data_IF_061910188723
#
_entry.id   IF_061910188723
#
_cell.length_a   1.000
_cell.length_b   1.000
_cell.length_c   1.000
_cell.angle_alpha   90.00
_cell.angle_beta   90.00
_cell.angle_gamma   90.00
#
_symmetry.space_group_name_H-M   'P 1'
#
loop_
_entity.id
_entity.type
_entity.pdbx_description
1 polymer ?
#
# COMPACT_ATOMS: atom_id res chain seq x y z
N UNK A 1 6.17 21.59 10.68
CA UNK A 1 6.06 19.70 9.92
C UNK A 1 4.38 19.37 9.62
N UNK A 2 4.37 19.67 8.17
CA UNK A 2 2.91 19.16 7.81
C UNK A 2 2.49 17.60 8.15
N UNK A 3 1.67 16.97 9.18
CA UNK A 3 0.71 16.27 9.67
C UNK A 3 1.04 15.10 8.76
N UNK A 4 0.50 13.91 9.49
CA UNK A 4 0.53 12.57 8.36
C UNK A 4 -0.84 12.56 8.23
N UNK A 5 -1.36 12.96 7.06
CA UNK A 5 -2.76 12.65 6.27
C UNK A 5 -3.53 11.94 7.06
N UNK A 6 -4.56 12.40 6.64
CA UNK A 6 -5.89 11.15 7.69
C UNK A 6 -5.84 10.13 6.73
N UNK A 7 -6.48 8.95 7.72
CA UNK A 7 -6.23 7.70 7.46
C UNK A 7 -7.29 7.36 6.77
N UNK A 8 -7.58 6.97 5.16
CA UNK A 8 -9.14 6.45 4.99
C UNK A 8 -9.61 5.23 5.43
N UNK A 9 -10.86 4.95 5.12
CA UNK A 9 -11.81 4.20 5.57
C UNK A 9 -11.49 2.69 5.18
N UNK A 10 -11.15 1.91 6.20
CA UNK A 10 -11.17 0.13 5.75
C UNK A 10 -12.24 0.35 4.67
N UNK A 11 -11.83 -0.66 3.29
CA UNK A 11 -12.77 -1.26 2.37
C UNK A 11 -12.50 -2.53 1.87
N UNK A 12 -12.99 -3.45 1.26
CA UNK A 12 -12.86 -4.56 0.62
C UNK A 12 -12.68 -4.25 -0.76
N UNK A 13 -11.64 -5.44 -0.95
CA UNK A 13 -11.38 -5.47 -2.88
C UNK A 13 -12.04 -6.03 -3.31
N UNK A 14 -13.12 -6.76 -3.19
CA UNK A 14 -14.26 -7.44 -3.64
C UNK A 14 -14.51 -6.83 -5.11
N UNK A 15 -15.10 -5.77 -5.13
CA UNK A 15 -15.37 -4.65 -5.81
C UNK A 15 -14.38 -4.29 -6.70
N UNK A 16 -13.33 -3.73 -6.41
CA UNK A 16 -12.08 -3.42 -7.05
C UNK A 16 -11.71 -4.67 -7.92
N UNK A 17 -11.32 -5.84 -7.36
CA UNK A 17 -11.10 -6.85 -7.99
C UNK A 17 -12.19 -7.61 -9.33
N UNK A 18 -13.49 -7.44 -8.66
CA UNK A 18 -14.48 -7.49 -10.21
C UNK A 18 -14.08 -6.55 -11.41
N UNK A 19 -14.35 -5.13 -10.98
CA UNK A 19 -13.48 -4.49 -12.06
C UNK A 19 -12.59 -4.60 -12.65
N UNK A 20 -11.58 -4.57 -12.04
CA UNK A 20 -10.42 -4.69 -13.13
C UNK A 20 -10.67 -6.68 -13.60
N UNK A 21 -10.91 -7.49 -13.15
CA UNK A 21 -11.25 -8.29 -14.37
C UNK A 21 -12.45 -8.04 -15.22
N UNK A 22 -13.47 -7.77 -14.79
CA UNK A 22 -14.44 -7.22 -16.03
C UNK A 22 -13.97 -6.15 -17.02
N UNK A 23 -12.98 -5.41 -16.87
CA UNK A 23 -12.04 -4.90 -17.73
C UNK A 23 -10.78 -5.43 -18.55
N UNK A 24 -9.87 -6.16 -17.86
CA UNK A 24 -9.13 -7.28 -19.14
C UNK A 24 -10.19 -8.00 -20.01
N UNK A 25 -11.52 -8.61 -19.39
CA UNK A 25 -12.36 -9.31 -20.49
C UNK A 25 -12.63 -8.02 -21.47
N UNK A 26 -12.88 -6.78 -21.58
CA UNK A 26 -12.76 -5.89 -22.61
C UNK A 26 -12.06 -5.67 -23.66
N UNK A 27 -10.27 -5.97 -23.54
CA UNK A 27 -9.17 -5.89 -23.81
C UNK A 27 -8.89 -6.97 -24.20
N UNK A 28 -9.31 -8.39 -24.16
CA UNK A 28 -9.01 -9.21 -25.15
C UNK A 28 -10.10 -9.37 -26.41
N UNK A 29 -9.71 -9.07 -27.65
CA UNK A 29 -10.38 -9.39 -28.69
C UNK A 29 -10.86 -10.95 -28.98
N UNK A 30 -11.70 -11.58 -28.48
CA UNK A 30 -11.95 -12.56 -28.10
C UNK A 30 -12.80 -13.53 -27.18
N UNK A 31 -13.65 -13.07 -26.95
CA UNK A 31 -14.61 -13.77 -26.17
C UNK A 31 -16.32 -12.78 -25.65
N UNK A 32 -17.22 -12.73 -26.64
CA UNK A 32 -18.24 -12.18 -26.23
C UNK A 32 -19.03 -13.52 -25.10
N UNK A 33 -18.22 -14.52 -24.42
CA UNK A 33 -18.42 -14.88 -23.62
C UNK A 33 -19.48 -13.80 -22.60
N UNK A 34 -20.48 -13.72 -21.86
CA UNK A 34 -20.99 -13.60 -21.21
C UNK A 34 -20.75 -13.92 -19.64
N UNK A 35 -19.95 -13.05 -18.92
CA UNK A 35 -19.00 -13.52 -17.76
C UNK A 35 -20.08 -13.68 -16.55
N UNK A 36 -21.04 -14.90 -16.57
CA UNK A 36 -21.98 -14.97 -15.44
C UNK A 36 -21.24 -14.89 -13.64
N UNK A 37 -21.21 -13.46 -13.38
CA UNK A 37 -20.95 -12.98 -12.14
C UNK A 37 -21.01 -13.45 -11.10
N UNK A 38 -22.34 -14.56 -10.97
CA UNK A 38 -23.01 -15.43 -10.16
C UNK A 38 -21.93 -16.65 -10.04
N UNK A 39 -20.89 -16.90 -11.30
CA UNK A 39 -20.07 -17.94 -11.08
C UNK A 39 -18.63 -17.81 -10.34
N UNK A 40 -18.08 -16.38 -10.32
CA UNK A 40 -17.15 -16.07 -9.61
C UNK A 40 -17.05 -15.77 -8.17
N UNK A 41 -18.07 -16.36 -7.26
CA UNK A 41 -18.44 -16.87 -5.67
C UNK A 41 -17.54 -17.80 -5.44
N UNK A 42 -16.86 -18.53 -5.92
CA UNK A 42 -16.58 -19.76 -5.43
C UNK A 42 -14.86 -19.15 -4.56
N UNK A 43 -15.04 -19.11 -3.69
CA UNK A 43 -14.04 -18.01 -2.87
C UNK A 43 -13.87 -17.04 -2.41
N UNK A 44 -14.36 -16.58 -1.44
CA UNK A 44 -14.41 -15.09 -1.13
C UNK A 44 -12.79 -15.04 -0.33
N UNK A 45 -11.92 -14.42 -1.33
CA UNK A 45 -10.82 -14.28 -0.88
C UNK A 45 -11.08 -12.71 -0.19
N UNK A 46 -11.58 -12.43 0.53
CA UNK A 46 -11.76 -10.74 1.17
C UNK A 46 -10.43 -10.64 1.60
N UNK A 47 -9.69 -9.42 0.86
CA UNK A 47 -8.11 -8.43 0.89
C UNK A 47 -8.57 -7.02 1.84
N UNK A 48 -8.27 -7.38 2.30
CA UNK A 48 -8.36 -5.60 3.43
C UNK A 48 -7.62 -4.99 2.74
N UNK A 49 -7.57 -3.67 2.58
CA UNK A 49 -6.59 -2.22 2.12
C UNK A 49 -6.98 -1.17 3.44
N UNK A 50 -6.26 -0.18 3.33
CA UNK A 50 -6.06 1.08 3.97
C UNK A 50 -5.66 2.43 2.84
N UNK A 51 -6.50 3.06 2.49
CA UNK A 51 -5.91 4.25 1.95
C UNK A 51 -5.14 5.44 2.91
N UNK A 52 -4.36 5.93 2.41
CA UNK A 52 -3.67 6.90 3.35
C UNK A 52 -2.77 7.75 2.24
N UNK A 53 -2.22 9.25 2.40
CA UNK A 53 -1.26 9.86 1.85
C UNK A 53 -0.23 10.91 3.10
N UNK A 54 0.49 11.10 2.21
CA UNK A 54 1.53 11.98 2.82
C UNK A 54 2.34 12.67 2.30
N UNK A 55 1.96 14.01 2.59
CA UNK A 55 2.22 15.38 1.75
C UNK A 55 1.42 15.38 0.23
N UNK A 56 0.24 14.69 0.35
CA UNK A 56 -0.57 14.53 -1.12
C UNK A 56 -0.01 13.21 -2.05
N UNK A 57 0.98 13.04 -1.58
CA UNK A 57 1.51 11.67 -1.97
C UNK A 57 0.51 10.27 -1.93
N UNK A 58 -0.58 9.59 -1.96
CA UNK A 58 -1.60 8.94 -1.59
C UNK A 58 -1.04 7.02 -2.34
N UNK A 59 -1.38 6.81 -1.56
CA UNK A 59 -1.18 4.97 -2.03
C UNK A 59 -2.19 4.08 -1.22
N UNK A 60 -2.55 2.48 -1.86
CA UNK A 60 -3.29 1.70 -1.14
C UNK A 60 -2.58 0.68 -0.53
N UNK A 61 -2.80 0.74 0.77
CA UNK A 61 -1.65 -0.02 1.91
C UNK A 61 -2.58 -1.26 2.24
N UNK A 62 -1.38 -2.21 1.64
CA UNK A 62 -1.78 -3.36 2.21
C UNK A 62 -1.24 -4.19 3.65
N UNK A 63 -1.64 -4.71 4.62
CA UNK A 63 -1.32 -5.04 6.17
C UNK A 63 -0.65 -6.83 5.67
N UNK A 64 0.07 -7.30 4.69
CA UNK A 64 0.61 -8.69 4.07
C UNK A 64 1.33 -8.88 5.68
N UNK A 65 0.88 -8.92 6.92
CA UNK A 65 1.02 -9.73 8.25
C UNK A 65 0.52 -10.88 8.56
N UNK A 66 -0.60 -10.76 8.21
CA UNK A 66 -2.18 -11.38 8.14
C UNK A 66 -2.31 -11.83 6.98
N UNK A 67 -2.31 -11.38 5.70
CA UNK A 67 -2.74 -11.89 4.22
C UNK A 67 -1.73 -11.80 3.51
N UNK A 68 -1.92 -12.42 2.53
CA UNK A 68 -0.64 -12.61 1.00
C UNK A 68 -1.65 -11.56 0.09
N UNK A 69 -0.25 -11.11 -1.31
CA UNK A 69 -0.62 -10.60 -2.24
C UNK A 69 0.06 -11.04 -3.16
N UNK A 70 -0.15 -12.09 -3.99
CA UNK A 70 0.21 -12.89 -5.09
C UNK A 70 1.09 -11.76 -6.76
N UNK A 71 -0.16 -11.25 -7.05
CA UNK A 71 0.42 -10.43 -8.01
C UNK A 71 0.17 -8.93 -7.77
N UNK A 72 1.30 -7.92 -6.94
CA UNK A 72 1.26 -6.84 -6.66
C UNK A 72 1.60 -5.78 -7.65
N UNK A 73 2.12 -6.22 -8.82
CA UNK A 73 2.32 -5.11 -9.67
C UNK A 73 0.77 -5.03 -10.58
N UNK A 74 0.30 -6.30 -11.13
CA UNK A 74 -1.07 -6.64 -11.64
C UNK A 74 -2.32 -5.70 -10.80
N UNK A 75 -2.28 -5.46 -9.44
CA UNK A 75 -2.82 -5.19 -8.59
C UNK A 75 -2.77 -3.75 -8.19
N UNK A 76 -1.83 -3.22 -8.42
CA UNK A 76 -1.24 -1.63 -8.89
C UNK A 76 -1.72 -1.05 -10.03
N UNK A 77 -1.72 -1.86 -11.12
CA UNK A 77 -2.15 -1.40 -12.28
C UNK A 77 -3.80 -1.58 -12.14
N UNK A 78 -4.27 -2.12 -11.41
CA UNK A 78 -5.91 -2.54 -11.51
C UNK A 78 -6.58 -1.03 -10.37
N UNK A 79 -5.85 -1.40 -9.33
CA UNK A 79 -6.49 -0.43 -8.25
C UNK A 79 -6.11 1.11 -8.08
N UNK A 80 -4.97 1.70 -8.95
CA UNK A 80 -4.33 2.82 -8.77
C UNK A 80 -5.12 3.63 -9.53
N UNK A 81 -5.68 3.59 -11.03
CA UNK A 81 -6.36 4.54 -11.59
C UNK A 81 -7.56 5.05 -10.86
N UNK A 82 -7.41 5.96 -10.79
CA UNK A 82 -8.32 7.22 -10.04
C UNK A 82 -10.52 6.93 -10.84
N UNK A 83 -10.40 6.46 -11.72
CA UNK A 83 -11.61 6.46 -12.06
C UNK A 83 -12.21 5.17 -12.40
N UNK A 84 -11.79 3.99 -12.05
CA UNK A 84 -12.00 2.44 -12.45
C UNK A 84 -11.87 1.65 -11.39
N UNK A 85 -10.61 2.11 -10.27
CA UNK A 85 -10.09 1.65 -9.14
C UNK A 85 -10.49 2.19 -7.86
N UNK A 86 -9.58 2.14 -7.01
CA UNK A 86 -9.66 2.53 -5.59
C UNK A 86 -9.26 4.15 -6.00
N UNK A 87 -8.10 4.24 -7.04
CA UNK A 87 -7.34 5.83 -7.54
C UNK A 87 -6.00 5.59 -6.30
N UNK A 88 -4.72 6.21 -6.65
CA UNK A 88 -3.34 6.29 -5.98
C UNK A 88 -2.68 6.61 -6.75
N UNK A 89 -1.68 6.77 -6.14
CA UNK A 89 0.08 6.55 -6.39
C UNK A 89 0.67 6.00 -6.84
N UNK A 90 0.27 4.49 -6.12
CA UNK A 90 0.02 3.13 -6.27
C UNK A 90 0.20 2.20 -4.99
N UNK A 91 0.28 1.19 -4.79
CA UNK A 91 0.32 0.40 -3.82
C UNK A 91 1.22 0.31 -2.72
N UNK A 92 1.22 0.18 -1.44
CA UNK A 92 2.09 -0.21 -0.84
C UNK A 92 1.96 -1.79 0.08
N UNK A 93 2.83 -2.64 0.10
CA UNK A 93 2.61 -3.56 0.77
C UNK A 93 3.65 -3.69 1.95
N UNK A 94 3.08 -3.41 3.45
CA UNK A 94 3.52 -4.05 4.58
C UNK A 94 3.57 -5.37 4.96
N UNK A 95 4.78 -5.96 4.89
CA UNK A 95 5.16 -7.21 5.01
C UNK A 95 6.30 -7.17 6.43
N UNK A 96 6.41 -8.45 6.73
CA UNK A 96 7.34 -9.00 8.03
C UNK A 96 8.64 -8.95 7.43
N UNK A 97 9.50 -8.51 8.29
CA UNK A 97 11.26 -8.68 7.57
C UNK A 97 11.85 -9.44 8.75
N UNK A 98 12.69 -10.03 8.23
CA UNK A 98 13.99 -10.70 9.23
C UNK A 98 15.17 -10.01 9.76
N UNK A 99 15.41 -9.05 9.13
CA UNK A 99 16.09 -7.69 9.76
C UNK A 99 15.77 -6.29 10.35
N UNK A 100 14.43 -6.40 10.29
CA UNK A 100 13.77 -5.14 10.36
C UNK A 100 12.90 -5.15 10.97
N UNK A 101 11.80 -3.98 11.56
CA UNK A 101 10.78 -3.74 12.47
C UNK A 101 9.63 -4.41 11.07
N UNK A 102 10.03 -3.78 9.94
CA UNK A 102 9.14 -4.03 8.91
C UNK A 102 9.43 -4.16 7.35
N UNK A 103 8.77 -4.73 6.54
CA UNK A 103 9.20 -4.84 5.23
C UNK A 103 8.34 -3.51 4.23
N UNK A 104 8.79 -2.84 3.68
CA UNK A 104 8.17 -2.21 2.71
C UNK A 104 8.42 -2.29 1.05
N UNK A 105 7.07 -3.14 0.52
CA UNK A 105 7.54 -2.83 -0.82
C UNK A 105 6.07 -1.96 -1.58
N UNK A 106 6.61 -1.17 -2.61
CA UNK A 106 5.88 0.07 -3.23
C UNK A 106 6.08 -0.14 -4.82
N UNK A 107 4.75 -0.37 -5.23
CA UNK A 107 4.64 -0.34 -6.47
C UNK A 107 4.02 0.85 -7.19
N UNK A 108 4.38 1.51 -8.00
CA UNK A 108 3.62 2.54 -8.78
C UNK A 108 2.56 2.54 -9.47
N UNK A 109 1.95 3.27 -10.12
CA UNK A 109 0.20 3.16 -10.63
C UNK A 109 0.71 2.51 -12.12
N UNK A 110 1.68 1.95 -12.84
CA UNK A 110 2.21 1.67 -13.76
C UNK A 110 2.60 -0.07 -13.68
N UNK A 111 2.65 -0.22 -12.51
CA UNK A 111 2.93 -1.86 -11.64
C UNK A 111 4.09 -1.84 -11.22
N UNK A 112 5.47 -0.78 -11.76
CA UNK A 112 6.40 -0.98 -11.16
C UNK A 112 6.60 -1.35 -10.17
N UNK A 113 8.02 -2.11 -9.43
CA UNK A 113 8.39 -1.80 -8.27
C UNK A 113 9.46 -0.62 -8.03
N UNK A 114 8.89 0.38 -6.90
CA UNK A 114 9.93 1.58 -6.71
C UNK A 114 10.53 1.12 -5.21
N UNK A 115 11.90 1.17 -5.57
CA UNK A 115 12.95 1.08 -4.66
C UNK A 115 12.47 1.87 -3.17
N UNK A 116 11.87 2.85 -2.86
CA UNK A 116 11.66 3.76 -1.52
C UNK A 116 10.63 4.63 -1.69
N UNK A 117 9.73 5.27 -0.94
CA UNK A 117 8.94 6.73 -1.43
C UNK A 117 9.01 7.04 0.34
N UNK A 118 9.73 8.32 0.58
CA UNK A 118 9.54 8.77 2.12
C UNK A 118 8.53 9.37 2.20
N UNK A 119 7.29 9.53 1.86
CA UNK A 119 5.84 9.84 2.11
C UNK A 119 5.16 8.54 2.16
N UNK A 120 5.61 7.66 1.58
CA UNK A 120 4.92 6.05 2.00
C UNK A 120 5.36 5.83 2.67
N UNK A 121 6.55 5.79 3.37
CA UNK A 121 6.95 5.02 4.46
C UNK A 121 6.89 5.74 5.99
N UNK A 122 6.43 6.43 5.77
CA UNK A 122 5.97 7.59 6.84
C UNK A 122 4.51 7.44 7.33
N UNK A 123 3.95 6.79 6.31
CA UNK A 123 2.39 5.79 6.49
C UNK A 123 2.90 4.76 6.85
N UNK A 124 3.61 3.95 6.30
CA UNK A 124 4.00 2.49 6.70
C UNK A 124 4.66 2.52 8.31
N UNK A 125 4.65 2.93 9.35
CA UNK A 125 5.54 3.42 10.19
C UNK A 125 4.38 3.91 11.02
N UNK A 126 3.70 4.65 10.79
CA UNK A 126 2.35 4.81 11.41
C UNK A 126 0.94 4.00 11.56
N UNK A 127 1.06 3.61 10.35
CA UNK A 127 0.36 2.06 9.68
C UNK A 127 0.60 1.09 11.36
N UNK A 128 1.66 0.91 10.96
CA UNK A 128 2.18 -0.46 11.59
C UNK A 128 2.02 -0.31 13.55
N UNK A 129 2.67 1.36 14.07
CA UNK A 129 2.19 1.38 14.93
C UNK A 129 0.80 1.77 15.65
N UNK A 130 -0.17 2.05 14.90
CA UNK A 130 -1.49 2.28 15.10
C UNK A 130 -1.91 0.86 14.97
N UNK A 131 -1.92 -0.22 14.25
CA UNK A 131 -2.59 -1.00 14.27
C UNK A 131 -1.85 -2.23 15.17
N UNK A 132 -0.85 -2.09 16.28
CA UNK A 132 -0.22 -3.09 16.78
C UNK A 132 0.86 -3.88 16.61
N UNK A 133 1.18 -3.69 15.52
CA UNK A 133 2.27 -4.63 14.52
C UNK A 133 3.75 -4.46 15.34
N UNK A 134 3.98 -2.97 15.51
CA UNK A 134 5.27 -2.81 16.21
C UNK A 134 4.81 -1.70 17.33
N UNK A 135 5.76 -2.05 18.68
CA UNK A 135 5.28 -1.37 20.11
C UNK A 135 6.22 -0.24 20.34
N UNK A 136 7.00 0.79 19.33
CA UNK A 136 7.77 1.59 19.64
C UNK A 136 7.91 2.71 18.22
N UNK A 137 8.46 3.69 18.44
CA UNK A 137 8.27 5.05 18.01
C UNK A 137 9.41 5.13 17.52
N UNK A 138 10.34 4.47 17.78
CA UNK A 138 11.71 4.59 16.65
C UNK A 138 11.79 3.26 15.85
N UNK A 139 11.80 3.17 15.06
CA UNK A 139 11.33 2.33 13.72
C UNK A 139 12.30 1.97 12.77
N UNK A 140 13.24 0.77 12.50
CA UNK A 140 13.60 0.42 11.01
C UNK A 140 12.44 -0.65 10.11
N UNK A 141 12.57 -0.12 8.79
CA UNK A 141 11.67 -0.10 7.85
C UNK A 141 12.53 -0.99 6.51
N UNK A 142 12.58 -2.09 6.52
CA UNK A 142 13.46 -2.76 5.37
C UNK A 142 12.32 -2.35 4.17
N UNK A 143 13.76 -1.83 3.05
CA UNK A 143 13.08 -1.31 1.40
C UNK A 143 13.89 -2.38 0.90
N UNK A 144 13.81 -1.79 -0.60
CA UNK A 144 14.55 -2.37 -1.84
C UNK A 144 16.39 -0.73 -1.75
N UNK A 145 15.99 0.21 -0.76
CA UNK A 145 17.19 1.37 -0.78
C UNK A 145 17.99 0.56 0.62
N UNK A 146 17.68 -0.43 1.43
CA UNK A 146 18.32 -0.83 2.57
C UNK A 146 17.47 -0.49 3.64
N UNK A 147 18.11 0.04 4.73
CA UNK A 147 17.21 -0.20 6.13
C UNK A 147 16.71 1.14 6.38
N UNK A 148 15.72 1.90 6.52
CA UNK A 148 15.17 3.03 6.46
C UNK A 148 14.98 3.50 8.25
N UNK A 149 15.96 4.29 9.07
CA UNK A 149 14.85 4.68 10.10
C UNK A 149 14.10 5.22 9.93
N UNK A 150 12.72 5.26 10.51
CA UNK A 150 12.22 6.39 11.15
C UNK A 150 11.61 6.46 12.20
N UNK A 151 11.17 7.45 12.77
CA UNK A 151 11.47 8.09 14.23
C UNK A 151 9.72 8.52 13.98
N UNK A 152 8.96 8.46 14.78
CA UNK A 152 7.41 8.82 14.91
C UNK A 152 7.74 9.96 16.11
N UNK A 153 6.51 11.05 15.93
CA UNK A 153 5.94 12.14 16.74
C UNK A 153 4.58 11.59 16.87
N UNK A 154 4.49 12.04 18.31
CA UNK A 154 3.41 11.81 19.08
C UNK A 154 2.64 13.43 19.78
N UNK A 155 1.58 13.30 19.76
CA UNK A 155 0.53 14.54 19.96
C UNK A 155 -0.73 14.10 20.83
N UNK A 156 -0.91 14.16 22.15
CA UNK A 156 -1.58 14.01 22.88
C UNK A 156 -2.28 11.89 22.95
N UNK A 157 -0.76 11.64 22.57
CA UNK A 157 -1.00 10.00 22.18
C UNK A 157 -1.12 9.36 21.15
N UNK A 158 -1.59 9.92 20.31
CA UNK A 158 -1.47 9.80 18.61
C UNK A 158 -0.78 10.35 17.84
N UNK A 159 -0.01 9.16 16.66
CA UNK A 159 0.72 9.71 16.11
C UNK A 159 0.69 11.02 14.64
N UNK A 160 0.99 11.69 15.28
CA UNK A 160 1.09 12.92 14.50
C UNK A 160 1.76 13.54 13.36
N UNK A 161 2.99 12.65 13.40
CA UNK A 161 4.29 13.15 12.41
C UNK A 161 5.27 12.32 12.61
N UNK A 162 6.12 11.50 11.08
CA UNK A 162 7.62 10.82 11.35
C UNK A 162 7.87 11.43 10.64
N UNK A 163 9.64 11.67 11.24
CA UNK A 163 11.09 11.82 10.38
C UNK A 163 11.42 10.76 9.98
N UNK A 164 12.08 10.84 8.73
CA UNK A 164 12.44 9.59 8.04
C UNK A 164 14.26 9.89 8.07
N UNK A 165 14.89 9.23 8.06
CA UNK A 165 16.20 9.19 7.37
C UNK A 165 16.83 9.06 5.94
N UNK A 166 16.76 9.54 5.48
CA UNK A 166 17.26 9.64 3.76
C UNK A 166 18.54 9.14 3.49
N UNK A 167 19.42 8.99 4.36
CA UNK A 167 21.23 9.54 4.33
C UNK A 167 21.39 10.92 3.85
N UNK A 168 22.98 10.98 3.40
CA UNK A 168 23.43 11.92 2.93
C UNK A 168 22.77 12.50 1.57
N UNK A 169 22.61 13.31 0.97
CA UNK A 169 22.81 14.12 -0.32
C UNK A 169 23.78 13.65 -1.31
N UNK A 170 23.15 12.68 -1.69
CA UNK A 170 24.53 12.80 -3.49
C UNK A 170 24.52 14.08 -4.63
N UNK A 171 25.56 14.83 -4.02
CA UNK A 171 25.46 15.61 -5.37
C UNK A 171 26.63 15.20 -6.47
N UNK A 172 25.71 14.80 -7.34
CA UNK A 172 26.86 14.50 -8.96
C UNK A 172 27.37 15.73 -9.33
#
# INVERSE_FOLDING_TARGET
SRGLGDVYKRQSIDTANAIAQSIRSKYTEKSTEIVDINHMRKEKHMVEFTKMQGCGNDYIYFNCFNQRIDNPEGLALALSDRHFGIGGDGVILIQKSKVADGKMRMFNLDGSEGRMCGNGIRCVAKFMRDNGLVDKDDMEIETLSGIIKVKLTRHYGEVNGATVNMGPAILD
#
